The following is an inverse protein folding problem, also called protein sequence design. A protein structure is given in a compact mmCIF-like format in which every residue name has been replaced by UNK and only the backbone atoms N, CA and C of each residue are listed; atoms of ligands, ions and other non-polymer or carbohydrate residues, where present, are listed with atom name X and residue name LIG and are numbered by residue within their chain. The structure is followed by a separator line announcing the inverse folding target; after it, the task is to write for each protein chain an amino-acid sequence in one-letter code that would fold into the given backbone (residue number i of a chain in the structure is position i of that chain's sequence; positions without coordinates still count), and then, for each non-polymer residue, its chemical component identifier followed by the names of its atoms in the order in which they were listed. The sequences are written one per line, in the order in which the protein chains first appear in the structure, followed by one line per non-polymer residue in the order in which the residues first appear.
data_IF_746648175247
#
_entry.id   IF_746648175247
#
_cell.length_a   1.000
_cell.length_b   1.000
_cell.length_c   1.000
_cell.angle_alpha   90.00
_cell.angle_beta   90.00
_cell.angle_gamma   90.00
#
_symmetry.space_group_name_H-M   'P 1'
#
loop_
_entity.id
_entity.type
_entity.pdbx_description
1 polymer ?
#
# COMPACT_ATOMS: atom_id res chain seq x y z
N UNK A 1 -21.62 1.90 18.88
CA UNK A 1 -21.33 1.23 17.79
C UNK A 1 -20.97 1.23 16.20
N UNK A 2 -20.07 0.76 16.54
CA UNK A 2 -18.80 0.91 15.02
C UNK A 2 -19.64 -0.48 14.34
N UNK A 3 -20.18 0.24 13.34
CA UNK A 3 -20.82 -0.60 12.04
C UNK A 3 -19.88 -0.53 11.19
N UNK A 4 -19.34 -2.03 10.89
CA UNK A 4 -18.31 -2.27 9.74
C UNK A 4 -18.23 -1.82 8.46
N UNK A 5 -16.85 -1.22 8.25
CA UNK A 5 -16.37 -0.41 6.53
C UNK A 5 -16.19 -1.50 5.72
N UNK A 6 -16.84 -1.53 4.31
CA UNK A 6 -16.92 -2.83 3.64
C UNK A 6 -15.35 -2.97 2.63
N UNK A 7 -14.37 -2.03 3.18
CA UNK A 7 -13.23 -2.34 2.91
C UNK A 7 -12.65 -3.33 4.17
N UNK A 8 -13.55 -3.15 5.45
CA UNK A 8 -13.36 -4.29 6.22
C UNK A 8 -14.08 -5.60 5.85
N UNK A 9 -15.31 -5.80 4.67
CA UNK A 9 -15.92 -6.80 4.39
C UNK A 9 -15.17 -7.49 3.73
N UNK A 10 -14.18 -6.97 2.38
CA UNK A 10 -12.92 -7.29 1.73
C UNK A 10 -12.09 -8.02 2.65
N UNK A 11 -11.60 -7.12 3.43
CA UNK A 11 -10.30 -7.75 4.33
C UNK A 11 -10.80 -8.74 5.69
N UNK A 12 -11.72 -8.83 6.08
CA UNK A 12 -12.74 -9.84 6.67
C UNK A 12 -11.93 -11.57 5.93
N UNK A 13 -12.47 -11.43 5.09
CA UNK A 13 -11.87 -12.27 4.11
C UNK A 13 -10.49 -12.46 4.51
N UNK A 14 -9.61 -11.86 4.33
CA UNK A 14 -8.18 -11.32 4.65
C UNK A 14 -7.26 -11.66 5.95
N UNK A 15 -8.28 -11.93 6.99
CA UNK A 15 -8.16 -11.94 8.61
C UNK A 15 -8.51 -13.24 8.87
N UNK A 16 -9.85 -13.99 8.03
CA UNK A 16 -10.56 -14.71 8.13
C UNK A 16 -9.90 -16.23 7.70
N UNK A 17 -8.59 -15.94 6.71
CA UNK A 17 -8.28 -17.00 5.85
C UNK A 17 -7.45 -17.96 6.65
N UNK A 18 -7.11 -18.13 7.93
CA UNK A 18 -6.70 -18.78 8.78
C UNK A 18 -7.38 -20.35 9.40
N UNK A 19 -8.25 -20.41 8.76
CA UNK A 19 -8.85 -21.61 8.95
C UNK A 19 -7.70 -22.94 8.62
N UNK A 20 -7.11 -23.73 10.08
CA UNK A 20 -6.52 -24.70 10.12
C UNK A 20 -7.54 -26.00 9.45
N UNK A 21 -7.99 -25.97 8.68
CA UNK A 21 -8.57 -27.02 7.30
C UNK A 21 -7.54 -27.54 6.73
N UNK A 22 -7.31 -28.90 6.99
CA UNK A 22 -6.27 -29.63 5.93
C UNK A 22 -6.70 -29.34 4.86
N UNK A 23 -6.05 -28.72 3.85
CA UNK A 23 -6.48 -28.68 2.20
C UNK A 23 -6.87 -30.25 1.56
N UNK A 24 -7.79 -30.19 1.00
CA UNK A 24 -7.79 -31.52 0.45
C UNK A 24 -7.25 -30.88 -0.83
N UNK A 25 -6.88 -32.44 -1.07
CA UNK A 25 -5.59 -32.46 -3.05
C UNK A 25 -6.04 -30.88 -3.22
N UNK A 26 -5.15 -29.93 -3.13
CA UNK A 26 -4.90 -28.82 -4.22
C UNK A 26 -5.18 -29.39 -5.34
N UNK A 27 -6.04 -28.73 -6.24
CA UNK A 27 -6.37 -28.98 -7.62
C UNK A 27 -5.29 -28.19 -8.73
N UNK A 28 -4.64 -28.63 -10.20
CA UNK A 28 -3.95 -27.90 -10.65
C UNK A 28 -4.73 -26.48 -11.16
N UNK A 29 -6.08 -26.64 -11.24
CA UNK A 29 -6.79 -25.13 -11.49
C UNK A 29 -6.05 -24.19 -10.37
N UNK A 30 -6.07 -24.62 -8.98
CA UNK A 30 -5.86 -23.66 -7.86
C UNK A 30 -4.97 -23.16 -8.00
N UNK A 31 -3.82 -24.04 -8.08
CA UNK A 31 -2.41 -23.49 -8.30
C UNK A 31 -2.17 -22.70 -9.34
N UNK A 32 -2.67 -22.79 -10.72
CA UNK A 32 -2.36 -21.56 -11.55
C UNK A 32 -2.72 -20.51 -11.27
N UNK A 33 -3.82 -20.83 -10.45
CA UNK A 33 -4.87 -19.27 -10.00
C UNK A 33 -4.43 -18.29 -9.05
N UNK A 34 -3.53 -19.24 -8.54
CA UNK A 34 -1.90 -18.52 -7.56
C UNK A 34 -0.92 -18.15 -8.27
N UNK A 35 -0.47 -19.15 -9.31
CA UNK A 35 0.87 -18.65 -10.35
C UNK A 35 0.69 -17.75 -11.09
N UNK A 36 -0.31 -17.76 -12.15
CA UNK A 36 -0.28 -16.65 -13.32
C UNK A 36 -0.87 -15.18 -12.79
N UNK A 37 -1.33 -14.93 -11.53
CA UNK A 37 -1.53 -13.19 -11.64
C UNK A 37 -0.34 -13.21 -10.21
N UNK A 38 0.40 -13.99 -9.42
CA UNK A 38 1.44 -13.34 -8.59
C UNK A 38 2.84 -13.34 -9.75
N UNK A 39 2.81 -14.05 -10.40
CA UNK A 39 4.07 -14.31 -11.52
C UNK A 39 4.08 -12.46 -12.19
N UNK A 40 3.14 -12.48 -13.35
CA UNK A 40 2.08 -11.16 -13.37
C UNK A 40 2.52 -10.05 -12.48
N UNK A 41 2.22 -10.13 -11.55
CA UNK A 41 2.33 -9.17 -10.40
C UNK A 41 3.78 -8.79 -10.17
N UNK A 42 4.53 -9.76 -10.41
CA UNK A 42 6.43 -10.21 -10.09
C UNK A 42 6.68 -8.99 -11.28
N UNK A 43 6.42 -9.65 -12.20
CA UNK A 43 6.91 -9.13 -13.37
C UNK A 43 6.72 -7.38 -13.79
N UNK A 44 5.00 -6.98 -13.26
CA UNK A 44 5.33 -5.79 -13.98
C UNK A 44 5.41 -5.02 -12.63
N UNK A 45 6.06 -5.51 -11.47
CA UNK A 45 6.37 -4.35 -10.15
C UNK A 45 8.20 -4.76 -9.43
N UNK A 46 8.55 -5.45 -9.67
CA UNK A 46 9.71 -6.40 -9.64
C UNK A 46 10.98 -6.24 -10.25
N UNK A 47 10.72 -6.45 -11.50
CA UNK A 47 11.34 -6.83 -12.51
C UNK A 47 11.72 -5.36 -12.91
N UNK A 48 13.07 -5.14 -13.27
CA UNK A 48 13.63 -3.80 -13.32
C UNK A 48 13.62 -3.81 -15.06
N UNK A 49 13.33 -3.09 -15.94
CA UNK A 49 14.00 -3.25 -17.18
C UNK A 49 15.14 -1.82 -17.43
N UNK A 50 15.67 -2.21 -18.22
CA UNK A 50 16.52 -1.51 -19.39
C UNK A 50 16.23 -0.84 -20.34
N UNK A 51 15.74 0.34 -20.39
CA UNK A 51 15.36 0.76 -21.63
C UNK A 51 16.39 2.35 -22.12
N UNK A 52 17.02 1.87 -23.47
CA UNK A 52 17.64 2.85 -23.31
C UNK A 52 18.50 3.28 -22.76
N UNK A 53 19.11 2.30 -21.53
CA UNK A 53 20.52 3.23 -20.70
C UNK A 53 19.75 3.22 -19.55
N UNK A 54 18.17 3.61 -19.29
CA UNK A 54 17.71 4.02 -18.27
C UNK A 54 17.23 2.63 -17.52
N UNK A 55 17.30 2.32 -15.95
CA UNK A 55 16.73 1.51 -15.28
C UNK A 55 14.93 1.91 -14.97
N UNK A 56 13.96 1.38 -15.58
CA UNK A 56 12.66 1.28 -15.20
C UNK A 56 11.74 0.11 -14.74
N UNK A 57 10.21 0.01 -14.52
CA UNK A 57 9.79 -0.69 -13.98
C UNK A 57 8.76 -1.00 -14.89
N UNK A 58 8.01 -2.12 -15.67
CA UNK A 58 6.85 -2.11 -16.31
C UNK A 58 5.76 -0.69 -16.32
N UNK A 59 4.96 -1.49 -14.69
CA UNK A 59 4.34 -0.48 -14.25
C UNK A 59 4.69 0.99 -13.97
N UNK A 60 6.30 1.57 -14.33
CA UNK A 60 6.36 2.73 -14.40
C UNK A 60 6.24 3.70 -16.31
N UNK A 61 6.55 2.47 -16.86
CA UNK A 61 6.68 2.56 -17.74
C UNK A 61 4.85 2.77 -18.75
N UNK A 62 4.24 2.08 -18.24
CA UNK A 62 2.85 2.31 -18.10
C UNK A 62 2.43 3.67 -17.74
N UNK A 63 2.56 3.96 -16.40
CA UNK A 63 2.57 4.99 -15.97
C UNK A 63 2.86 6.37 -17.23
N UNK A 64 4.14 6.48 -17.30
CA UNK A 64 4.61 7.58 -18.01
C UNK A 64 4.16 7.22 -19.31
N UNK A 65 3.57 6.73 -20.02
CA UNK A 65 2.79 5.90 -21.11
C UNK A 65 1.42 6.78 -20.71
N UNK A 66 0.35 6.78 -19.77
CA UNK A 66 -0.29 7.49 -19.69
C UNK A 66 -0.44 9.20 -19.44
N UNK A 67 0.92 9.02 -18.82
CA UNK A 67 1.36 10.92 -18.36
C UNK A 67 1.40 11.36 -19.58
N UNK A 68 2.08 10.79 -20.52
CA UNK A 68 2.13 11.69 -21.75
C UNK A 68 1.22 11.57 -22.83
N UNK A 69 0.27 10.70 -23.05
CA UNK A 69 -1.17 10.31 -23.42
C UNK A 69 -2.12 11.33 -23.01
N UNK A 70 -2.13 12.19 -21.93
CA UNK A 70 -2.85 12.75 -21.24
C UNK A 70 -2.34 14.08 -20.77
N UNK A 71 -1.44 14.10 -21.48
CA UNK A 71 -0.05 15.88 -20.60
C UNK A 71 -1.32 17.18 -20.70
N UNK A 72 -2.15 17.28 -21.92
CA UNK A 72 -2.63 18.02 -21.85
C UNK A 72 -3.95 18.34 -21.09
N UNK A 73 -4.69 17.02 -20.74
CA UNK A 73 -5.61 17.11 -19.87
C UNK A 73 -5.44 16.79 -18.52
N UNK A 74 -4.32 16.16 -18.08
CA UNK A 74 -4.15 16.08 -16.21
C UNK A 74 -4.17 16.95 -15.85
N UNK A 75 -3.42 18.39 -15.88
CA UNK A 75 -3.71 19.57 -15.07
C UNK A 75 -5.08 20.11 -15.10
N UNK A 76 -5.98 20.01 -15.80
CA UNK A 76 -7.68 20.07 -15.59
C UNK A 76 -7.68 18.90 -14.63
N UNK A 77 -8.13 17.87 -15.12
CA UNK A 77 -8.40 16.70 -14.47
C UNK A 77 -8.13 16.07 -13.14
N UNK A 78 -6.58 17.23 -12.48
CA UNK A 78 -6.29 17.04 -10.89
C UNK A 78 -7.12 18.26 -11.00
N UNK A 79 -7.39 19.53 -11.23
CA UNK A 79 -8.12 20.77 -10.63
C UNK A 79 -9.27 20.18 -10.05
N UNK A 80 -9.95 19.32 -11.49
CA UNK A 80 -11.18 19.14 -10.82
C UNK A 80 -11.49 18.11 -10.13
N UNK A 81 -10.62 17.01 -10.13
CA UNK A 81 -10.72 15.70 -8.86
C UNK A 81 -10.60 16.78 -7.46
N UNK A 82 -9.41 17.68 -7.35
CA UNK A 82 -9.19 18.13 -6.02
C UNK A 82 -10.45 19.32 -5.73
N UNK A 83 -11.00 20.02 -6.39
CA UNK A 83 -12.12 21.21 -6.18
C UNK A 83 -13.59 20.28 -5.86
N UNK A 84 -13.32 19.46 -6.60
CA UNK A 84 -14.89 17.82 -6.31
C UNK A 84 -14.16 17.80 -5.15
N UNK A 85 -13.18 16.71 -4.24
CA UNK A 85 -13.14 15.83 -3.49
C UNK A 85 -13.07 17.12 -2.11
N UNK A 86 -12.45 18.53 -2.53
CA UNK A 86 -13.00 19.56 -1.25
C UNK A 86 -14.28 19.82 -1.10
N UNK A 87 -15.24 20.15 -2.56
CA UNK A 87 -17.06 20.22 -1.88
C UNK A 87 -17.60 19.12 -1.46
N UNK A 88 -17.03 17.65 -2.08
CA UNK A 88 -17.54 16.87 -1.26
C UNK A 88 -17.37 16.77 -0.05
N UNK A 89 -16.07 16.91 0.60
CA UNK A 89 -15.90 17.00 1.61
C UNK A 89 -16.69 17.73 2.35
N UNK A 90 -16.71 19.39 2.33
CA UNK A 90 -17.63 20.31 2.73
C UNK A 90 -19.18 20.06 2.60
N UNK A 91 -19.59 18.82 1.57
CA UNK A 91 -21.15 18.91 2.05
C UNK A 91 -21.52 17.52 2.38
N UNK A 92 -20.03 16.84 2.79
CA UNK A 92 -20.93 15.83 3.70
C UNK A 92 -20.61 16.27 5.16
N UNK A 93 -19.45 17.06 5.56
CA UNK A 93 -19.49 17.86 7.33
C UNK A 93 -20.37 18.53 7.31
N UNK A 94 -21.20 19.22 6.54
CA UNK A 94 -22.58 20.08 6.64
C UNK A 94 -23.78 19.15 7.07
N UNK A 95 -24.05 19.02 5.81
CA UNK A 95 -25.65 18.21 5.20
C UNK A 95 -25.24 16.78 5.79
N UNK A 96 -24.09 16.37 6.47
CA UNK A 96 -24.29 14.62 6.56
C UNK A 96 -25.18 13.73 5.72
N UNK A 97 -24.60 13.29 4.58
CA UNK A 97 -26.13 12.60 3.87
C UNK A 97 -25.78 11.53 4.06
N UNK A 98 -27.06 10.97 3.96
CA UNK A 98 -27.22 9.46 5.04
C UNK A 98 -26.60 8.38 3.34
N UNK A 99 -26.98 8.63 2.18
CA UNK A 99 -26.08 8.14 0.85
C UNK A 99 -24.53 8.29 1.04
N UNK A 100 -23.51 8.79 1.42
CA UNK A 100 -22.23 8.89 2.06
C UNK A 100 -21.92 8.31 2.91
N UNK A 101 -22.63 8.33 3.89
CA UNK A 101 -22.66 7.62 5.64
C UNK A 101 -22.54 6.43 5.73
N UNK A 102 -23.81 6.00 4.82
CA UNK A 102 -23.87 4.00 4.56
C UNK A 102 -22.89 3.57 3.96
N UNK A 103 -22.60 4.54 3.08
CA UNK A 103 -21.50 3.47 2.13
C UNK A 103 -19.90 3.71 2.62
N UNK A 104 -18.88 2.97 3.20
CA UNK A 104 -18.21 3.42 4.03
C UNK A 104 -17.15 3.59 2.94
N UNK A 105 -16.81 2.80 2.20
CA UNK A 105 -15.84 4.14 1.20
C UNK A 105 -16.50 5.18 0.59
N UNK A 106 -17.49 5.78 0.72
CA UNK A 106 -17.71 6.96 0.32
C UNK A 106 -17.83 8.09 1.47
N UNK A 107 -17.89 7.33 2.74
CA UNK A 107 -17.52 8.14 4.16
C UNK A 107 -15.98 7.83 4.50
N UNK A 108 -15.36 6.92 3.88
CA UNK A 108 -13.50 7.10 4.48
C UNK A 108 -12.78 8.14 3.35
N UNK A 109 -13.74 8.45 1.93
CA UNK A 109 -13.01 8.79 1.12
C UNK A 109 -13.77 10.47 1.44
N UNK A 110 -14.70 10.75 1.81
CA UNK A 110 -15.40 12.16 1.72
C UNK A 110 -15.33 12.52 3.80
N UNK A 111 -15.81 11.55 4.56
CA UNK A 111 -15.71 11.60 5.98
C UNK A 111 -14.60 12.01 6.93
N UNK A 112 -14.17 13.12 6.49
CA UNK A 112 -12.36 13.37 7.10
C UNK A 112 -12.55 14.28 8.12
N UNK A 113 -11.47 13.91 9.03
CA UNK A 113 -11.29 14.83 9.90
C UNK A 113 -11.13 16.41 9.90
N UNK A 114 -11.54 17.38 10.96
CA UNK A 114 -11.30 18.97 10.40
C UNK A 114 -10.01 19.43 10.34
N UNK A 115 -8.86 19.02 10.60
CA UNK A 115 -7.56 18.96 10.06
C UNK A 115 -7.06 18.87 8.37
N UNK A 116 -7.51 17.56 8.33
CA UNK A 116 -7.86 17.04 7.12
C UNK A 116 -8.57 17.69 6.07
N UNK A 117 -10.09 17.81 6.67
CA UNK A 117 -10.96 19.01 5.41
C UNK A 117 -10.34 20.07 5.09
N UNK A 118 -9.82 21.21 5.91
CA UNK A 118 -9.26 22.34 5.48
C UNK A 118 -7.92 21.81 4.90
N UNK A 119 -6.88 21.46 5.22
CA UNK A 119 -6.09 21.01 3.99
C UNK A 119 -6.83 20.41 2.93
N UNK A 120 -8.09 20.08 2.32
CA UNK A 120 -8.74 19.94 1.35
C UNK A 120 -8.78 20.87 0.62
N UNK A 121 -9.42 21.56 1.69
CA UNK A 121 -10.24 23.33 0.44
C UNK A 121 -8.78 23.95 0.59
N UNK A 122 -7.34 23.96 1.33
CA UNK A 122 -6.31 24.49 1.02
C UNK A 122 -5.38 24.52 -0.20
N UNK A 123 -5.59 22.98 -0.48
CA UNK A 123 -5.41 22.22 -1.37
C UNK A 123 -5.83 22.77 -2.60
N UNK A 124 -7.09 22.59 -2.59
CA UNK A 124 -7.88 22.66 -3.77
C UNK A 124 -7.71 24.57 -4.07
N UNK A 125 -7.95 25.29 -3.52
CA UNK A 125 -7.38 26.68 -3.78
C UNK A 125 -5.99 27.03 -4.22
N UNK A 126 -4.60 26.32 -3.71
CA UNK A 126 -3.86 26.20 -4.32
C UNK A 126 -3.70 25.53 -6.03
N UNK A 127 -4.21 24.77 -6.09
CA UNK A 127 -4.25 24.03 -7.18
C UNK A 127 -4.94 24.65 -8.07
N UNK A 128 -6.07 25.65 -7.86
CA UNK A 128 -6.74 26.70 -8.37
C UNK A 128 -6.10 27.62 -8.93
N UNK A 129 -5.14 28.16 -8.43
CA UNK A 129 -3.92 29.42 -8.35
C UNK A 129 -3.05 28.80 -9.39
N UNK A 130 -2.72 27.94 -8.81
CA UNK A 130 -1.44 27.34 -9.83
C UNK A 130 -1.78 27.32 -11.34
N UNK A 131 -3.48 26.41 -11.45
CA UNK A 131 -3.84 25.72 -12.60
C UNK A 131 -3.77 27.32 -13.39
N UNK A 132 -4.70 28.51 -12.80
CA UNK A 132 -4.46 30.00 -13.20
C UNK A 132 -3.19 31.09 -13.24
N UNK A 133 -2.06 30.13 -12.98
CA UNK A 133 -1.04 30.68 -12.52
C UNK A 133 -0.90 32.44 -11.69
N UNK A 134 -2.18 32.21 -10.98
CA UNK A 134 -3.01 33.51 -10.20
C UNK A 134 -2.15 33.71 -9.01
N UNK A 135 -2.10 35.09 -8.98
CA UNK A 135 -1.55 35.14 -7.36
C UNK A 135 -0.23 35.56 -7.51
N UNK A 136 0.98 35.82 -5.95
CA UNK A 136 2.20 35.44 -5.98
C UNK A 136 2.72 34.68 -6.63
N UNK A 137 4.27 34.95 -6.86
CA UNK A 137 5.04 33.99 -7.93
C UNK A 137 5.15 32.91 -7.45
N UNK A 138 5.73 32.69 -6.20
CA UNK A 138 5.98 32.07 -5.19
C UNK A 138 5.27 30.54 -5.10
N UNK A 139 3.82 31.23 -5.51
CA UNK A 139 2.76 29.70 -5.12
C UNK A 139 2.50 28.83 -6.37
N UNK A 140 3.15 29.60 -7.60
CA UNK A 140 2.94 28.69 -8.94
C UNK A 140 4.07 28.63 -9.54
N UNK A 141 5.07 29.60 -9.29
CA UNK A 141 6.42 29.07 -10.10
C UNK A 141 6.91 27.64 -9.98
N UNK A 142 7.72 27.00 -11.10
CA UNK A 142 7.90 25.84 -11.28
C UNK A 142 9.05 25.27 -10.36
N UNK A 143 9.36 26.07 -9.08
CA UNK A 143 9.99 25.96 -8.56
C UNK A 143 9.46 25.56 -6.49
N UNK A 144 8.12 25.53 -7.15
CA UNK A 144 7.80 25.59 -5.97
C UNK A 144 5.81 24.99 -6.71
N UNK A 145 4.89 25.39 -6.46
CA UNK A 145 3.57 24.76 -6.53
C UNK A 145 3.66 24.39 -8.33
N UNK A 146 4.01 25.04 -8.77
CA UNK A 146 4.69 24.53 -10.48
C UNK A 146 4.94 22.92 -10.66
N UNK A 147 6.15 23.10 -9.74
CA UNK A 147 6.79 21.67 -9.85
C UNK A 147 5.94 20.62 -9.44
N UNK A 148 4.73 20.95 -7.98
CA UNK A 148 4.08 19.85 -7.62
C UNK A 148 3.31 19.27 -8.74
N UNK A 149 2.69 20.69 -9.14
CA UNK A 149 1.13 20.41 -9.84
C UNK A 149 1.47 19.96 -11.31
N UNK A 150 2.67 20.03 -11.89
CA UNK A 150 2.85 20.08 -13.25
C UNK A 150 3.57 18.66 -13.42
N UNK A 151 4.29 18.23 -12.49
CA UNK A 151 5.44 16.73 -12.62
C UNK A 151 4.75 16.07 -11.53
N UNK A 152 4.90 16.23 -10.15
CA UNK A 152 5.10 15.02 -9.15
C UNK A 152 3.23 14.89 -9.33
N UNK A 153 2.71 15.79 -9.07
CA UNK A 153 0.71 15.03 -9.06
C UNK A 153 0.62 14.10 -10.29
N UNK A 154 0.55 14.31 -11.28
CA UNK A 154 0.46 13.93 -12.83
C UNK A 154 0.96 12.14 -12.65
N UNK A 155 2.42 12.41 -12.49
CA UNK A 155 3.32 11.10 -11.81
C UNK A 155 3.02 10.16 -11.00
N UNK A 156 2.60 10.83 -10.04
CA UNK A 156 2.10 10.32 -8.69
C UNK A 156 0.63 9.29 -9.57
N UNK A 157 -0.74 10.51 -9.79
CA UNK A 157 -1.83 9.68 -9.87
C UNK A 157 -1.58 8.42 -11.35
N UNK A 158 -0.74 8.82 -12.35
CA UNK A 158 -0.28 7.67 -13.38
C UNK A 158 0.64 6.14 -12.66
N UNK A 159 1.18 6.64 -11.91
CA UNK A 159 1.59 5.38 -10.66
C UNK A 159 0.56 5.10 -10.14
N UNK A 160 -0.16 5.67 -9.26
CA UNK A 160 -1.27 5.46 -8.49
C UNK A 160 -2.58 4.21 -9.02
N UNK A 161 -2.55 4.69 -10.20
CA UNK A 161 -3.75 3.96 -11.24
C UNK A 161 -3.06 2.62 -11.54
N UNK A 162 -2.05 2.92 -12.02
CA UNK A 162 -1.67 1.19 -12.37
C UNK A 162 -1.42 0.21 -10.74
N UNK A 163 -0.97 0.78 -10.35
CA UNK A 163 -0.53 0.39 -8.45
C UNK A 163 -1.75 0.01 -7.85
N UNK A 164 -2.91 1.21 -8.07
CA UNK A 164 -4.01 0.39 -7.13
C UNK A 164 -4.92 -0.63 -7.92
N UNK A 165 -4.75 -0.92 -9.38
CA UNK A 165 -5.47 -2.06 -10.39
C UNK A 165 -4.56 -2.89 -10.01
N UNK A 166 -3.22 -3.01 -9.81
CA UNK A 166 -2.96 -4.14 -10.66
C UNK A 166 -2.37 -4.74 -9.33
N UNK A 167 -1.74 -3.92 -7.84
CA UNK A 167 -1.37 -4.43 -6.43
C UNK A 167 -2.29 -5.44 -5.91
N UNK A 168 -3.56 -5.49 -6.52
CA UNK A 168 -4.48 -6.75 -5.83
C UNK A 168 -4.02 -8.44 -6.74
N UNK A 169 -3.37 -8.36 -7.61
CA UNK A 169 -2.62 -9.36 -7.98
C UNK A 169 -1.99 -10.09 -7.26
N UNK A 170 -0.80 -9.43 -6.86
CA UNK A 170 0.10 -9.79 -5.49
C UNK A 170 -0.20 -9.55 -4.26
N UNK A 171 -0.94 -8.73 -4.05
CA UNK A 171 -1.79 -9.26 -2.46
C UNK A 171 -3.22 -10.02 -2.47
N UNK A 172 -4.03 -10.39 -3.72
CA UNK A 172 -5.50 -11.41 -3.12
C UNK A 172 -4.90 -12.50 -3.14
N UNK A 173 -4.07 -13.28 -3.65
CA UNK A 173 -3.32 -14.52 -4.81
C UNK A 173 -2.47 -15.29 -4.47
N UNK A 174 -2.28 -14.67 -3.02
CA UNK A 174 -1.80 -15.92 -2.20
C UNK A 174 0.15 -15.69 -1.83
N UNK A 175 0.71 -14.61 -3.00
CA UNK A 175 2.02 -14.37 -2.65
C UNK A 175 2.47 -14.07 -1.17
N UNK A 176 1.87 -12.76 -0.56
CA UNK A 176 2.26 -12.45 0.48
C UNK A 176 1.90 -13.93 1.67
N UNK A 177 1.44 -14.77 1.76
CA UNK A 177 1.41 -15.88 2.74
C UNK A 177 2.59 -16.76 2.39
N UNK A 178 3.01 -17.06 0.59
CA UNK A 178 3.96 -17.72 0.72
C UNK A 178 5.14 -16.85 1.31
N UNK A 179 5.51 -15.60 1.14
CA UNK A 179 7.03 -14.84 1.54
C UNK A 179 6.46 -14.75 2.76
N UNK A 180 5.27 -14.64 3.36
CA UNK A 180 5.40 -14.67 4.53
C UNK A 180 5.97 -16.25 5.39
N UNK A 181 5.54 -16.97 4.86
CA UNK A 181 6.08 -18.46 5.20
C UNK A 181 7.66 -19.01 5.17
N UNK A 182 8.14 -18.04 4.26
CA UNK A 182 9.29 -18.61 3.76
C UNK A 182 10.22 -17.35 4.83
N UNK A 183 9.97 -16.07 4.80
CA UNK A 183 10.57 -14.64 5.33
C UNK A 183 10.36 -15.19 7.38
N UNK A 184 9.69 -15.75 7.48
CA UNK A 184 9.45 -16.31 8.91
C UNK A 184 11.02 -16.70 9.79
N UNK A 185 11.28 -17.62 8.92
CA UNK A 185 12.65 -18.11 9.64
C UNK A 185 13.55 -17.02 9.58
N UNK A 186 13.25 -15.68 8.85
CA UNK A 186 14.82 -14.88 8.75
C UNK A 186 14.56 -13.64 9.24
N UNK A 187 12.97 -13.43 9.44
CA UNK A 187 12.80 -12.14 10.23
C UNK A 187 13.07 -12.43 11.92
N UNK A 188 12.11 -13.80 12.32
CA UNK A 188 11.69 -13.54 13.51
C UNK A 188 12.94 -13.94 14.27
N UNK A 189 14.19 -14.70 14.05
CA UNK A 189 15.26 -14.32 14.68
C UNK A 189 16.01 -13.02 14.57
N UNK A 190 16.30 -12.12 13.17
CA UNK A 190 16.94 -11.02 13.03
C UNK A 190 16.21 -10.05 13.69
N UNK A 191 14.98 -9.47 13.81
CA UNK A 191 14.45 -8.53 13.99
C UNK A 191 13.54 -8.39 14.95
N UNK A 192 13.40 -9.69 15.83
CA UNK A 192 12.48 -10.16 16.95
C UNK A 192 10.84 -10.03 16.63
N UNK A 193 10.58 -9.83 15.15
CA UNK A 193 9.12 -9.86 14.93
C UNK A 193 8.52 -11.15 14.74
N UNK A 194 6.93 -11.03 14.49
CA UNK A 194 6.43 -12.08 13.74
C UNK A 194 6.76 -12.35 12.33
N UNK A 195 6.86 -13.28 11.75
CA UNK A 195 6.77 -13.61 10.58
C UNK A 195 5.99 -13.10 9.73
N UNK A 196 4.78 -12.85 10.13
CA UNK A 196 3.48 -11.73 9.59
C UNK A 196 4.12 -10.70 8.79
N UNK A 197 4.60 -9.94 9.84
CA UNK A 197 5.71 -8.90 9.49
C UNK A 197 6.05 -8.63 8.11
N UNK A 198 6.46 -9.66 7.54
CA UNK A 198 6.80 -9.86 6.19
C UNK A 198 6.03 -9.24 5.06
N UNK A 199 4.32 -9.71 5.36
CA UNK A 199 3.07 -9.35 4.63
C UNK A 199 3.28 -7.93 4.80
N UNK A 200 3.26 -6.94 5.94
CA UNK A 200 3.28 -5.48 5.80
C UNK A 200 4.72 -4.87 5.18
N UNK A 201 5.70 -6.20 5.01
CA UNK A 201 6.52 -4.98 5.05
C UNK A 201 6.56 -5.37 3.43
N UNK A 202 5.91 -6.35 2.82
CA UNK A 202 5.93 -6.45 1.11
C UNK A 202 4.78 -6.06 0.72
N UNK A 203 3.79 -5.70 1.42
CA UNK A 203 2.96 -4.78 1.07
C UNK A 203 2.88 -3.35 0.82
N UNK A 204 4.00 -3.03 2.01
CA UNK A 204 4.18 -1.22 2.03
C UNK A 204 5.17 -1.26 0.78
N UNK A 205 5.90 -2.29 0.27
CA UNK A 205 6.99 -1.81 -1.00
C UNK A 205 6.63 -1.98 -1.77
N UNK A 206 5.71 -3.09 -2.12
CA UNK A 206 4.88 -3.09 -3.55
C UNK A 206 3.74 -2.00 -3.90
N UNK A 207 3.46 -1.75 -2.59
CA UNK A 207 2.22 -1.42 -3.02
C UNK A 207 2.30 0.51 -2.88
N UNK A 208 1.66 0.64 -1.24
CA UNK A 208 1.80 1.62 -0.55
C UNK A 208 1.63 1.52 1.26
N UNK A 209 2.62 2.60 1.45
CA UNK A 209 3.50 2.48 2.81
C UNK A 209 1.92 2.67 4.03
N UNK A 210 0.95 3.54 3.47
CA UNK A 210 -0.41 3.70 4.30
C UNK A 210 -0.78 2.26 4.61
N UNK A 211 -0.82 1.19 3.52
CA UNK A 211 -2.12 0.34 3.61
C UNK A 211 -1.29 -0.47 4.66
N UNK A 212 0.23 -0.84 4.52
CA UNK A 212 1.01 -1.76 5.29
C UNK A 212 0.10 -1.21 6.57
N UNK A 213 0.79 0.26 6.98
CA UNK A 213 0.45 1.05 8.68
C UNK A 213 -0.74 0.14 8.90
N UNK A 214 -1.55 0.51 8.12
CA UNK A 214 -3.22 0.78 8.22
C UNK A 214 -3.33 -1.17 8.39
N UNK A 215 -2.15 -2.43 7.82
CA UNK A 215 -2.59 -3.83 8.23
C UNK A 215 -1.91 -3.66 9.50
N UNK A 216 -0.95 -3.14 9.55
CA UNK A 216 0.08 -3.58 11.40
C UNK A 216 -1.01 -3.28 12.29
N UNK A 217 -1.90 -2.17 12.23
CA UNK A 217 -3.10 -1.55 13.25
C UNK A 217 -4.10 -2.58 13.22
N UNK A 218 -4.85 -3.19 12.13
CA UNK A 218 -5.67 -4.21 11.85
C UNK A 218 -4.97 -5.39 12.89
N UNK A 219 -3.20 -6.05 12.38
CA UNK A 219 -3.03 -7.01 13.00
C UNK A 219 -2.90 -6.55 14.32
N UNK A 220 -2.65 -5.92 15.22
CA UNK A 220 -2.03 -5.05 16.42
C UNK A 220 -3.77 -5.51 17.10
N UNK A 221 -4.57 -4.57 16.58
CA UNK A 221 -5.99 -4.61 17.38
C UNK A 221 -6.86 -6.24 17.12
N UNK A 222 -6.50 -7.19 16.27
CA UNK A 222 -6.63 -8.36 15.94
C UNK A 222 -6.18 -9.39 17.10
N UNK A 223 -5.19 -8.57 17.70
CA UNK A 223 -4.02 -9.69 18.82
C UNK A 223 -2.86 -10.77 18.08
N UNK A 224 -2.94 -10.19 16.81
CA UNK A 224 -1.51 -10.67 16.43
C UNK A 224 -0.27 -10.23 16.37
N UNK A 225 -0.28 -8.73 16.92
CA UNK A 225 1.00 -8.30 17.50
C UNK A 225 0.99 -7.61 18.48
N UNK A 226 1.66 -7.64 19.38
CA UNK A 226 1.90 -6.82 20.60
C UNK A 226 2.16 -5.28 20.32
N UNK A 227 1.92 -4.49 21.17
CA UNK A 227 1.94 -2.91 20.87
C UNK A 227 3.48 -2.64 20.16
N UNK A 228 4.58 -3.45 20.92
CA UNK A 228 5.72 -3.24 20.50
C UNK A 228 5.74 -3.45 19.32
N UNK A 229 5.51 -4.41 18.71
CA UNK A 229 6.20 -5.36 17.39
C UNK A 229 5.31 -4.02 16.41
N UNK A 230 3.81 -3.76 16.72
CA UNK A 230 2.93 -2.93 16.35
C UNK A 230 4.05 -1.51 15.38
N UNK A 231 4.31 -1.17 16.64
CA UNK A 231 5.38 0.24 16.64
C UNK A 231 6.60 -0.11 15.80
N UNK A 232 6.99 -0.93 15.85
CA UNK A 232 8.28 -1.48 15.18
C UNK A 232 7.74 -1.64 13.95
N UNK A 233 7.11 -2.54 13.35
CA UNK A 233 6.60 -2.59 11.66
C UNK A 233 6.01 -1.18 11.24
N UNK A 234 5.46 -0.37 12.05
CA UNK A 234 4.66 0.80 11.68
C UNK A 234 5.52 1.83 11.13
N UNK A 235 6.94 1.84 12.05
CA UNK A 235 7.91 3.08 11.88
C UNK A 235 9.36 2.51 10.77
N UNK A 236 9.61 1.11 10.87
CA UNK A 236 10.78 0.59 9.97
C UNK A 236 10.44 -0.06 9.54
N UNK A 237 9.51 -1.08 9.09
CA UNK A 237 9.39 -1.66 8.28
C UNK A 237 8.41 -1.54 6.93
N UNK A 238 7.72 -0.27 7.09
CA UNK A 238 7.00 0.10 6.20
C UNK A 238 8.08 1.63 5.51
N UNK A 239 8.33 0.38 4.40
CA UNK A 239 9.12 1.40 3.17
C UNK A 239 8.88 1.84 2.20
N UNK A 240 9.38 2.66 1.52
CA UNK A 240 8.88 3.47 0.35
C UNK A 240 8.65 2.62 -0.75
N UNK A 241 7.47 2.77 -1.54
CA UNK A 241 7.48 1.88 -3.00
C UNK A 241 8.73 2.03 -4.05
N UNK A 242 8.96 1.11 -4.46
CA UNK A 242 9.90 1.01 -5.68
C UNK A 242 8.84 2.05 -6.86
N UNK A 243 8.02 1.80 -7.15
CA UNK A 243 8.09 2.97 -7.79
C UNK A 243 7.55 4.60 -7.76
N UNK A 244 7.60 4.72 -6.36
CA UNK A 244 7.72 6.29 -5.80
C UNK A 244 8.90 6.52 -6.16
N UNK A 245 9.96 5.42 -6.13
CA UNK A 245 11.48 5.97 -6.08
C UNK A 245 11.47 6.09 -7.37
N UNK A 246 11.20 5.68 -8.21
CA UNK A 246 11.47 5.97 -9.77
C UNK A 246 11.21 7.05 -10.03
N UNK A 247 9.92 7.60 -9.44
CA UNK A 247 9.37 8.54 -9.72
C UNK A 247 10.08 10.15 -9.14
N UNK A 248 10.79 10.05 -7.87
CA UNK A 248 12.03 10.91 -7.71
C UNK A 248 13.07 11.08 -8.07
N UNK A 249 13.66 9.86 -8.62
CA UNK A 249 14.86 9.57 -9.48
C UNK A 249 14.39 10.09 -10.97
N UNK A 250 13.63 10.19 -11.48
CA UNK A 250 13.47 11.00 -12.77
C UNK A 250 12.85 12.65 -12.57
N UNK A 251 12.53 13.20 -11.10
CA UNK A 251 12.20 14.07 -10.97
C UNK A 251 13.63 15.23 -10.72
N UNK A 252 14.87 14.23 -10.11
CA UNK A 252 16.01 14.79 -10.00
C UNK A 252 17.34 14.17 -11.22
N UNK A 253 16.84 13.66 -12.19
CA UNK A 253 17.55 13.28 -13.27
C UNK A 253 18.74 12.48 -12.99
N UNK A 254 18.74 11.47 -11.91
CA UNK A 254 19.18 10.43 -11.44
C UNK A 254 18.73 8.57 -11.67
N UNK A 255 18.05 8.82 -12.79
CA UNK A 255 17.40 7.23 -13.19
C UNK A 255 18.94 6.26 -13.19
N UNK A 256 19.64 6.56 -14.22
CA UNK A 256 21.14 6.16 -14.06
C UNK A 256 21.66 5.74 -13.00
N UNK A 257 21.69 5.95 -11.75
CA UNK A 257 21.83 5.84 -10.46
C UNK A 257 20.90 4.67 -9.16
N UNK A 258 20.01 4.61 -10.27
CA UNK A 258 19.14 3.73 -10.01
C UNK A 258 19.04 2.37 -8.64
N UNK A 259 19.74 1.58 -9.16
CA UNK A 259 20.60 0.56 -8.26
C UNK A 259 21.43 1.01 -7.21
N UNK A 260 22.45 1.77 -7.35
CA UNK A 260 23.37 2.74 -6.20
C UNK A 260 22.26 3.44 -5.18
N UNK A 261 21.55 4.19 -5.76
CA UNK A 261 20.42 4.81 -4.83
C UNK A 261 19.00 3.89 -3.88
N UNK A 262 18.74 2.76 -4.76
CA UNK A 262 17.66 1.89 -4.09
C UNK A 262 18.54 1.05 -3.67
N UNK A 263 19.81 0.69 -3.26
CA UNK A 263 21.03 -0.32 -2.63
C UNK A 263 21.16 0.55 -1.28
N UNK A 264 21.27 1.73 -1.43
CA UNK A 264 21.38 2.52 0.22
C UNK A 264 20.04 2.78 0.55
N UNK A 265 18.95 3.07 -0.03
CA UNK A 265 17.36 3.06 0.78
C UNK A 265 17.53 1.42 1.48
N UNK A 266 17.73 0.30 0.83
CA UNK A 266 17.60 -1.04 1.24
C UNK A 266 18.62 -1.07 2.76
N UNK A 267 19.92 -0.85 2.64
CA UNK A 267 20.73 -0.86 3.59
C UNK A 267 20.44 0.07 4.99
N UNK A 268 20.22 1.17 4.49
CA UNK A 268 19.32 2.36 5.29
C UNK A 268 18.54 1.98 6.08
N UNK A 269 17.26 1.19 5.41
CA UNK A 269 16.28 0.59 6.31
C UNK A 269 16.33 -0.11 6.49
N UNK A 270 17.58 -1.78 6.71
CA UNK A 270 17.70 -2.88 7.24
C UNK A 270 18.59 -2.16 8.62
N UNK A 271 19.24 -1.14 8.43
CA UNK A 271 20.25 -0.79 9.64
C UNK A 271 19.10 -0.32 10.71
N UNK A 272 18.18 0.47 9.85
CA UNK A 272 16.83 1.35 10.50
C UNK A 272 16.35 0.06 11.41
N UNK A 273 16.01 -0.81 10.61
CA UNK A 273 14.88 -1.82 11.43
C UNK A 273 16.18 -2.94 12.26
N UNK A 274 17.03 -2.95 12.25
CA UNK A 274 18.29 -3.77 13.25
C UNK A 274 18.02 -2.75 14.52
N UNK A 275 18.59 -1.61 14.28
CA UNK A 275 18.79 -0.36 15.54
C UNK A 275 17.29 0.11 15.84
N UNK A 276 16.56 1.00 15.39
CA UNK A 276 15.88 1.52 16.05
C UNK A 276 14.91 0.79 16.70
N UNK A 277 14.50 -0.37 16.87
CA UNK A 277 13.71 -1.49 17.50
C UNK A 277 14.77 -1.84 19.12
N UNK A 278 15.30 -1.25 19.09
CA UNK A 278 16.45 -1.21 20.40
C UNK A 278 16.82 -0.14 20.81
N UNK A 279 16.44 1.41 20.07
CA UNK A 279 16.73 2.51 20.74
C UNK A 279 15.40 2.86 21.59
N UNK A 280 15.33 3.81 22.55
CA UNK A 280 14.16 4.37 22.85
C UNK A 280 13.76 5.45 21.80
N UNK A 281 12.20 5.22 21.93
CA UNK A 281 11.54 5.03 22.98
C UNK A 281 10.23 3.57 22.12
N UNK A 282 11.50 3.37 20.91
CA UNK A 282 10.41 2.09 20.37
C UNK A 282 10.81 0.69 21.43
N UNK A 283 12.09 0.46 22.28
CA UNK A 283 12.26 -0.42 22.92
C UNK A 283 11.86 -0.18 24.17
N UNK A 284 11.21 0.97 24.63
CA UNK A 284 10.21 0.98 26.21
C UNK A 284 8.93 0.62 26.54
N UNK A 285 8.15 0.32 24.62
CA UNK A 285 6.97 0.11 24.21
C UNK A 285 6.69 -1.35 24.98
N UNK A 286 5.94 -1.40 26.00
CA UNK A 286 5.38 -2.98 26.26
C UNK A 286 5.31 -3.82 25.27
N UNK A 287 5.06 -4.97 25.42
CA UNK A 287 4.71 -6.48 24.95
C UNK A 287 3.75 -6.92 25.55
N UNK A 288 2.53 -5.85 25.12
CA UNK A 288 1.18 -6.44 25.54
C UNK A 288 0.39 -6.49 24.12
N UNK A 289 -0.64 -7.26 24.41
CA UNK A 289 -1.53 -7.52 23.55
C UNK A 289 -2.95 -6.05 23.19
N UNK A 290 -3.64 -6.30 22.33
CA UNK A 290 -4.78 -5.41 22.39
C UNK A 290 -5.51 -6.08 23.40
N UNK A 291 -6.41 -5.59 24.52
CA UNK A 291 -7.22 -5.89 25.60
C UNK A 291 -8.14 -6.17 25.38
N UNK A 292 -8.54 -6.29 23.97
CA UNK A 292 -9.93 -6.89 23.56
C UNK A 292 -10.14 -8.22 22.43
N UNK A 293 -8.48 -8.40 22.46
CA UNK A 293 -8.30 -9.41 20.93
C UNK A 293 -8.27 -11.27 21.89
N UNK A 294 -9.52 -11.99 20.90
CA UNK A 294 -9.78 -12.67 21.49
C UNK A 294 -8.85 -13.96 21.31
N UNK A 295 -7.46 -13.61 21.10
CA UNK A 295 -6.81 -14.41 19.37
C UNK A 295 -4.92 -14.53 20.52
N UNK A 296 -4.84 -15.29 21.29
CA UNK A 296 -3.16 -14.79 20.90
C UNK A 296 -2.45 -16.09 20.58
N UNK A 297 -2.34 -15.46 19.11
CA UNK A 297 -1.74 -16.84 17.81
C UNK A 297 0.00 -16.47 18.05
N UNK A 298 0.16 -17.81 18.53
CA UNK A 298 1.73 -18.50 18.81
C UNK A 298 2.22 -19.10 17.05
N UNK A 299 2.62 -17.98 16.29
CA UNK A 299 2.88 -18.36 14.72
C UNK A 299 4.05 -19.31 14.78
N UNK A 300 3.61 -20.86 15.25
CA UNK A 300 4.26 -21.93 15.46
C UNK A 300 4.57 -22.81 13.71
N UNK A 301 4.99 -22.26 12.93
CA UNK A 301 5.04 -23.51 11.54
C UNK A 301 4.77 -24.87 12.05
N UNK A 302 4.33 -26.11 11.47
CA UNK A 302 4.23 -27.55 12.49
C UNK A 302 5.46 -27.90 11.66
N UNK A 303 5.96 -28.28 12.54
CA UNK A 303 7.66 -29.27 12.90
C UNK A 303 7.82 -29.74 11.82
N UNK A 304 6.53 -30.87 11.18
CA UNK A 304 6.91 -31.60 10.39
C UNK A 304 6.33 -31.22 8.86
N UNK A 305 6.69 -30.09 8.57
CA UNK A 305 6.69 -29.62 7.26
C UNK A 305 7.19 -28.40 6.60
N UNK A 306 7.82 -28.09 5.71
CA UNK A 306 8.90 -27.41 5.10
C UNK A 306 8.21 -25.93 4.57
N UNK A 307 8.62 -24.99 5.07
CA UNK A 307 8.11 -23.69 5.00
C UNK A 307 7.65 -23.28 3.71
N UNK A 308 8.55 -23.93 2.57
CA UNK A 308 7.85 -23.54 1.14
C UNK A 308 6.97 -23.91 1.03
N UNK A 309 6.66 -25.56 1.43
CA UNK A 309 5.14 -26.52 1.03
C UNK A 309 4.01 -25.79 2.02
N UNK A 310 4.51 -25.76 3.52
CA UNK A 310 3.53 -24.75 4.09
C UNK A 310 2.92 -23.45 3.44
N UNK A 311 4.46 -22.55 2.95
CA UNK A 311 3.53 -21.24 1.94
C UNK A 311 3.12 -21.81 0.54
N UNK A 312 3.35 -22.51 -0.17
CA UNK A 312 2.32 -22.83 -1.00
C UNK A 312 1.09 -23.68 -0.62
N UNK A 313 1.16 -23.98 0.42
CA UNK A 313 -0.54 -24.45 0.56
C UNK A 313 -1.40 -23.29 1.26
N UNK A 314 -0.76 -22.25 1.72
CA UNK A 314 -1.98 -20.99 2.25
C UNK A 314 -1.71 -20.09 0.96
N UNK A 315 -0.66 -20.15 0.18
CA UNK A 315 -0.93 -19.13 -1.12
C UNK A 315 -2.20 -20.03 -1.93
N UNK A 316 -2.10 -21.45 -2.09
CA UNK A 316 -3.24 -21.57 -2.93
C UNK A 316 -4.61 -21.64 -2.33
N UNK A 317 -4.63 -21.80 -0.73
CA UNK A 317 -5.93 -21.70 -0.37
C UNK A 317 -6.54 -20.42 0.00
N UNK A 318 -5.57 -19.30 -0.36
CA UNK A 318 -5.98 -18.16 -0.45
C UNK A 318 -6.36 -17.66 -1.96
N UNK A 319 -5.79 -18.18 -2.89
CA UNK A 319 -6.23 -17.96 -4.60
C UNK A 319 -7.45 -18.63 -4.69
N UNK A 320 -7.41 -19.44 -4.20
CA UNK A 320 -9.27 -20.62 -4.09
C UNK A 320 -10.36 -19.74 -4.17
N UNK A 321 -9.56 -18.92 -2.57
CA UNK A 321 -10.98 -18.18 -2.34
C UNK A 321 -11.42 -16.44 -2.96
N UNK A 322 -10.21 -16.12 -3.73
CA UNK A 322 -10.36 -14.93 -4.51
C UNK A 322 -11.54 -14.99 -5.47
N UNK A 323 -12.09 -14.08 -5.47
CA UNK A 323 -13.34 -13.93 -6.42
C UNK A 323 -12.43 -12.44 -7.38
N UNK A 324 -12.31 -12.83 -8.66
CA UNK A 324 -11.86 -11.68 -9.48
C UNK A 324 -12.87 -10.44 -9.29
N UNK A 325 -13.70 -10.22 -8.99
CA UNK A 325 -14.92 -9.08 -8.47
C UNK A 325 -14.41 -8.67 -7.79
N UNK A 326 -14.08 -9.54 -6.76
CA UNK A 326 -13.88 -8.28 -5.19
C UNK A 326 -12.52 -7.61 -5.83
N UNK A 327 -11.22 -7.87 -6.79
CA UNK A 327 -9.91 -8.33 -7.09
C UNK A 327 -9.81 -6.76 -7.85
N UNK A 328 -11.09 -6.65 -8.75
CA UNK A 328 -10.66 -5.55 -9.20
C UNK A 328 -11.86 -4.13 -8.45
N UNK A 329 -12.77 -4.62 -7.92
CA UNK A 329 -13.35 -3.67 -7.28
C UNK A 329 -12.17 -3.34 -5.98
N UNK A 330 -11.74 -3.99 -5.39
CA UNK A 330 -10.69 -3.47 -4.46
C UNK A 330 -9.52 -2.94 -5.07
N UNK A 331 -8.50 -2.91 -5.98
CA UNK A 331 -8.13 -2.10 -6.66
C UNK A 331 -8.34 -0.64 -7.56
N UNK A 332 -9.72 -0.81 -7.52
CA UNK A 332 -10.79 0.56 -8.15
C UNK A 332 -10.62 0.89 -6.57
N UNK A 333 -10.81 0.95 -5.31
CA UNK A 333 -11.32 1.25 -4.34
C UNK A 333 -9.81 2.02 -3.61
N UNK A 334 -8.22 1.29 -4.18
CA UNK A 334 -7.10 1.33 -3.46
C UNK A 334 -6.83 2.66 -4.31
N UNK A 335 -6.91 2.88 -6.01
CA UNK A 335 -6.83 3.94 -6.46
C UNK A 335 -7.43 5.02 -6.12
N UNK A 336 -8.68 4.95 -5.61
CA UNK A 336 -9.34 6.45 -5.01
C UNK A 336 -9.16 6.87 -3.85
N UNK A 337 -8.29 5.44 -2.76
CA UNK A 337 -7.66 6.14 -1.67
C UNK A 337 -6.44 6.66 -1.76
N UNK A 338 -5.56 5.81 -2.66
CA UNK A 338 -4.12 6.43 -2.21
C UNK A 338 -3.68 7.37 -2.82
N UNK A 339 -4.37 7.67 -4.55
CA UNK A 339 -4.13 8.62 -5.34
C UNK A 339 -4.97 10.07 -4.97
#
# INVERSE_FOLDING_TARGET
MYMSDPAQSNEKNHSQSYHTEPIERSNRMDVLKFMIPSLVGILLFMIPLSIQGEITIPVALLANWVQSAFAGVLPIFITVILMLTAVMTAITKVFKPVWILEKPFLKGLFGVSTFWFLARIVAAFFAVLTFYESGPKFIWSGETGGLLFSDLIPALLAVFLFAGLLLPLLLDFGLLELCGALLTKIIKPIFTLPGRSSIDCLTSWLGDGTIGILLTSKQYEGGFYTKREAAVIGTTFSVVSITFTIVVLTLVDLQHMFFQYYLTIVLAGLAAALICPRIPPLSKKPNQYFEHAENHWDEKIPRHTSSFKWGINQAVGKAKNTKWRHVIKGGVQTFWICG
#
